data_IF_788098773185
#
_entry.id   IF_788098773185
#
_cell.length_a   1.000
_cell.length_b   1.000
_cell.length_c   1.000
_cell.angle_alpha   90.00
_cell.angle_beta   90.00
_cell.angle_gamma   90.00
#
_symmetry.space_group_name_H-M   'P 1'
#
loop_
_entity.id
_entity.type
_entity.pdbx_description
1 polymer ?
#
# COMPACT_ATOMS: atom_id res chain seq x y z
N UNK A 1 -3.52 -12.99 11.06
CA UNK A 1 -2.96 -13.29 12.20
C UNK A 1 -1.36 -13.33 12.25
N UNK A 2 -0.74 -14.06 11.12
CA UNK A 2 0.51 -13.96 10.82
C UNK A 2 1.48 -12.40 10.76
N UNK A 3 0.86 -11.63 10.05
CA UNK A 3 1.28 -10.31 9.57
C UNK A 3 1.04 -9.47 10.87
N UNK A 4 0.78 -9.50 11.86
CA UNK A 4 0.63 -8.36 13.10
C UNK A 4 1.12 -9.00 14.23
N UNK A 5 1.47 -10.34 14.20
CA UNK A 5 2.11 -10.47 15.37
C UNK A 5 3.76 -10.65 14.99
N UNK A 6 3.58 -10.19 13.58
CA UNK A 6 5.09 -9.36 13.20
C UNK A 6 5.20 -8.06 13.75
N UNK A 7 5.30 -7.56 14.73
CA UNK A 7 5.57 -6.09 15.46
C UNK A 7 6.62 -5.30 14.53
N UNK A 8 7.68 -6.14 14.20
CA UNK A 8 8.25 -5.70 13.10
C UNK A 8 8.07 -5.23 11.91
N UNK A 9 7.31 -6.05 11.39
CA UNK A 9 6.49 -5.57 9.98
C UNK A 9 5.74 -4.36 10.20
N UNK A 10 4.90 -5.06 11.27
CA UNK A 10 3.57 -3.56 11.27
C UNK A 10 4.27 -2.37 11.58
N UNK A 11 5.21 -2.38 12.98
CA UNK A 11 5.92 -0.59 13.21
C UNK A 11 6.37 -0.06 11.95
N UNK A 12 7.03 -0.78 10.76
CA UNK A 12 7.51 -0.49 9.60
C UNK A 12 6.50 -0.12 8.24
N UNK A 13 5.16 -0.87 8.43
CA UNK A 13 4.36 -0.52 7.12
C UNK A 13 2.77 0.39 7.79
N UNK A 14 2.99 0.34 8.74
CA UNK A 14 2.09 1.71 9.13
C UNK A 14 2.79 3.12 9.97
N UNK A 15 1.84 4.11 9.87
CA UNK A 15 2.13 5.70 10.40
C UNK A 15 1.44 5.30 11.51
N UNK A 16 0.95 4.52 12.33
CA UNK A 16 -0.06 4.28 13.73
C UNK A 16 1.14 3.42 14.65
N UNK A 17 1.26 3.91 16.13
CA UNK A 17 1.68 2.94 16.97
C UNK A 17 0.87 1.98 16.68
N UNK A 18 1.90 0.32 16.54
CA UNK A 18 1.30 -0.72 16.82
C UNK A 18 0.86 -1.19 17.91
N UNK A 19 -0.20 -1.57 18.50
CA UNK A 19 -1.21 -2.22 19.34
C UNK A 19 -1.44 -3.61 19.27
N UNK A 20 -1.52 -4.28 20.47
CA UNK A 20 -1.95 -5.27 21.11
C UNK A 20 -3.43 -5.33 20.03
N UNK A 21 -3.64 -6.54 19.01
CA UNK A 21 -5.23 -6.74 19.59
C UNK A 21 -5.53 -8.36 20.07
N UNK A 22 -6.92 -8.11 20.73
CA UNK A 22 -7.31 -9.36 21.74
C UNK A 22 -8.09 -10.45 20.63
N UNK A 23 -8.03 -11.40 20.90
CA UNK A 23 -8.07 -12.47 20.09
C UNK A 23 -9.70 -12.73 20.10
N UNK A 24 -10.32 -11.84 20.70
CA UNK A 24 -11.85 -11.74 20.62
C UNK A 24 -12.29 -10.32 19.90
N UNK A 25 -11.18 -9.39 19.64
CA UNK A 25 -11.58 -8.11 18.64
C UNK A 25 -12.34 -8.65 17.55
N UNK A 26 -13.69 -8.28 17.76
CA UNK A 26 -14.33 -8.26 16.35
C UNK A 26 -14.60 -6.89 15.48
N UNK A 27 -13.31 -6.94 15.28
CA UNK A 27 -13.05 -6.23 13.82
C UNK A 27 -12.15 -6.90 13.28
N UNK A 28 -12.81 -7.11 12.09
CA UNK A 28 -11.77 -7.61 11.10
C UNK A 28 -11.12 -6.66 10.45
N UNK A 29 -9.72 -6.58 10.48
CA UNK A 29 -8.81 -5.60 10.19
C UNK A 29 -8.79 -5.57 8.56
N UNK A 30 -9.90 -6.73 7.89
CA UNK A 30 -10.28 -6.25 6.14
C UNK A 30 -11.81 -5.80 6.25
N UNK A 31 -12.14 -5.50 7.07
CA UNK A 31 -13.75 -5.35 7.07
C UNK A 31 -13.82 -4.19 6.15
N UNK A 32 -13.93 -4.12 4.83
CA UNK A 32 -14.30 -2.97 4.15
C UNK A 32 -15.06 -1.88 4.95
N UNK A 33 -15.08 -0.99 5.03
CA UNK A 33 -15.94 0.31 5.44
C UNK A 33 -16.73 0.55 4.00
N UNK A 34 -17.81 0.25 3.38
CA UNK A 34 -18.27 0.39 2.20
C UNK A 34 -18.58 1.73 1.74
N UNK A 35 -18.60 2.42 3.17
CA UNK A 35 -19.42 4.19 3.23
C UNK A 35 -18.29 4.93 2.73
N UNK A 36 -17.07 4.14 3.15
CA UNK A 36 -15.76 5.43 3.27
C UNK A 36 -15.68 5.48 1.33
N UNK A 37 -16.19 6.68 0.95
CA UNK A 37 -15.58 7.16 -0.51
C UNK A 37 -14.52 7.31 -0.84
N UNK A 38 -13.67 7.87 0.21
CA UNK A 38 -12.11 8.42 0.16
C UNK A 38 -11.12 7.52 0.63
N UNK A 39 -11.91 6.12 0.82
CA UNK A 39 -11.39 4.52 0.45
C UNK A 39 -11.33 3.68 -0.13
N UNK A 40 -10.57 2.49 -0.37
CA UNK A 40 -11.03 1.68 -1.06
C UNK A 40 -10.29 0.38 -0.55
N UNK A 41 -10.48 -0.77 -0.13
CA UNK A 41 -9.73 -1.48 0.45
C UNK A 41 -9.81 -3.10 -0.39
N UNK A 42 -8.97 -3.59 -0.41
CA UNK A 42 -9.06 -4.96 -1.24
C UNK A 42 -8.53 -5.95 -0.82
N UNK A 43 -8.65 -7.44 -0.74
CA UNK A 43 -8.03 -8.47 -0.51
C UNK A 43 -6.90 -8.90 -1.40
N UNK A 44 -5.86 -9.27 -1.36
CA UNK A 44 -4.99 -9.72 -2.43
C UNK A 44 -5.14 -11.56 -2.32
N UNK A 45 -5.23 -11.90 -3.45
CA UNK A 45 -5.64 -13.66 -3.48
C UNK A 45 -4.65 -14.26 -4.52
N UNK A 46 -4.05 -15.41 -4.31
CA UNK A 46 -3.30 -15.94 -5.30
C UNK A 46 -4.76 -16.68 -6.20
N UNK A 47 -4.50 -16.33 -7.60
CA UNK A 47 -5.12 -16.67 -8.64
C UNK A 47 -5.58 -18.64 -8.89
N UNK A 48 -4.51 -18.88 -8.45
CA UNK A 48 -4.55 -20.37 -7.92
C UNK A 48 -4.81 -20.71 -6.43
N UNK A 49 -6.04 -21.26 -6.21
CA UNK A 49 -6.45 -22.40 -4.94
C UNK A 49 -6.99 -21.09 -4.37
N UNK A 50 -7.02 -19.58 -4.55
CA UNK A 50 -7.84 -18.27 -4.06
C UNK A 50 -7.38 -18.30 -2.34
N UNK A 51 -5.84 -18.48 -2.19
CA UNK A 51 -5.67 -18.13 -0.95
C UNK A 51 -5.00 -16.95 -0.70
N UNK A 52 -5.57 -16.31 0.54
CA UNK A 52 -5.11 -14.67 0.69
C UNK A 52 -3.53 -14.61 1.13
N UNK A 53 -3.10 -13.77 0.24
CA UNK A 53 -1.68 -13.42 0.98
C UNK A 53 -0.98 -11.88 1.07
N UNK A 54 -2.43 -10.96 0.86
CA UNK A 54 -2.37 -9.59 1.19
C UNK A 54 -3.56 -9.25 1.33
N UNK A 55 -2.99 -7.42 1.51
CA UNK A 55 -4.43 -6.87 1.28
C UNK A 55 -3.80 -5.44 0.21
N UNK A 56 -4.72 -4.69 -0.28
CA UNK A 56 -4.00 -3.26 -1.15
C UNK A 56 -4.89 -2.51 -0.72
N UNK A 57 -4.48 -1.49 -0.78
CA UNK A 57 -5.60 -0.13 -0.52
C UNK A 57 -5.30 1.37 -1.19
N UNK A 58 -6.52 1.98 -1.87
CA UNK A 58 -6.66 3.48 -2.36
C UNK A 58 -6.96 4.26 -1.02
N UNK A 59 -6.35 5.27 -0.43
CA UNK A 59 -6.50 6.12 0.12
C UNK A 59 -6.65 7.62 -0.16
N UNK A 60 -7.21 8.57 0.49
CA UNK A 60 -7.11 9.96 0.33
C UNK A 60 -8.16 10.43 -0.93
N UNK A 61 -8.33 9.60 -1.59
CA UNK A 61 -9.08 9.67 -2.64
C UNK A 61 -9.75 11.14 -2.78
N UNK A 62 -9.20 11.92 -3.39
CA UNK A 62 -10.03 13.34 -3.92
C UNK A 62 -10.26 13.60 -5.49
N UNK A 63 -11.61 13.51 -5.25
CA UNK A 63 -12.38 13.66 -6.61
C UNK A 63 -12.51 14.97 -7.44
N UNK A 64 -12.15 16.21 -6.58
CA UNK A 64 -11.42 17.14 -7.30
C UNK A 64 -10.50 17.75 -7.80
N UNK A 65 -9.28 16.79 -7.13
CA UNK A 65 -8.18 16.96 -8.06
C UNK A 65 -7.68 15.85 -8.82
N UNK A 66 -8.41 14.84 -8.41
CA UNK A 66 -8.07 13.26 -9.25
C UNK A 66 -7.10 12.56 -8.63
N UNK A 67 -6.75 12.32 -7.38
CA UNK A 67 -5.84 12.41 -6.85
C UNK A 67 -5.97 10.57 -6.04
N UNK A 68 -5.15 10.12 -5.30
CA UNK A 68 -5.25 8.88 -4.58
C UNK A 68 -4.09 8.42 -3.91
N UNK A 69 -3.35 8.24 -3.08
CA UNK A 69 -2.60 7.35 -2.30
C UNK A 69 -3.01 5.46 -2.72
N UNK A 70 -1.61 4.97 -3.11
CA UNK A 70 -1.95 3.30 -2.96
C UNK A 70 -0.84 2.73 -2.42
N UNK A 71 -1.19 1.87 -1.87
CA UNK A 71 -0.21 1.00 -0.67
C UNK A 71 -0.52 -0.43 -0.40
N UNK A 72 0.11 -1.53 -0.12
CA UNK A 72 0.22 -2.81 -0.33
C UNK A 72 0.60 -3.41 1.01
N UNK A 73 0.35 -4.61 1.55
CA UNK A 73 1.04 -5.52 2.37
C UNK A 73 1.00 -6.99 2.03
N UNK A 74 1.86 -7.71 1.89
CA UNK A 74 2.05 -9.04 1.12
C UNK A 74 2.15 -10.05 2.58
N UNK A 75 2.21 -11.23 3.00
CA UNK A 75 2.14 -11.93 3.84
C UNK A 75 3.62 -12.44 3.69
N UNK A 76 4.32 -12.80 4.60
CA UNK A 76 6.34 -13.43 4.35
C UNK A 76 6.45 -13.97 3.26
N UNK A 77 5.20 -15.59 3.22
CA UNK A 77 5.34 -16.50 2.33
C UNK A 77 5.05 -15.91 1.24
N UNK A 78 4.35 -14.98 0.51
CA UNK A 78 3.94 -14.36 -0.65
C UNK A 78 4.91 -13.48 -1.52
N UNK A 79 6.38 -13.38 -0.30
CA UNK A 79 7.38 -11.49 -0.78
C UNK A 79 8.30 -12.47 -1.90
N UNK A 80 9.09 -11.69 -2.44
CA UNK A 80 9.98 -12.26 -3.02
C UNK A 80 9.16 -12.91 -4.73
N UNK A 81 8.39 -13.19 -5.15
CA UNK A 81 7.40 -13.87 -5.94
C UNK A 81 7.11 -13.41 -7.46
N UNK A 82 7.17 -11.74 -7.09
CA UNK A 82 6.65 -10.64 -7.93
C UNK A 82 5.20 -9.93 -8.02
N UNK A 83 4.41 -10.84 -6.83
CA UNK A 83 3.25 -10.53 -6.31
C UNK A 83 2.84 -8.71 -5.82
N UNK A 84 4.00 -8.08 -5.38
CA UNK A 84 4.29 -7.31 -4.82
C UNK A 84 4.20 -5.90 -6.03
N UNK A 85 4.58 -5.72 -7.64
CA UNK A 85 4.77 -5.32 -8.35
C UNK A 85 3.59 -5.41 -9.40
N UNK A 86 2.83 -6.61 -9.34
CA UNK A 86 1.44 -7.25 -9.89
C UNK A 86 0.64 -5.96 -9.26
N UNK A 87 0.21 -6.48 -8.12
CA UNK A 87 -0.30 -5.90 -7.41
C UNK A 87 -0.82 -3.85 -7.52
N UNK A 88 0.61 -3.55 -7.42
CA UNK A 88 0.44 -2.16 -7.86
C UNK A 88 0.30 -1.94 -9.02
N UNK A 89 0.22 -2.61 -10.21
CA UNK A 89 0.07 -2.44 -11.75
C UNK A 89 -1.73 -3.02 -11.44
N UNK A 90 -1.93 -3.51 -10.91
CA UNK A 90 -3.47 -4.10 -10.57
C UNK A 90 -3.90 -2.46 -9.84
N UNK A 91 -3.86 -1.98 -9.37
CA UNK A 91 -3.77 -0.56 -8.39
C UNK A 91 -4.02 0.52 -9.31
N UNK A 92 -2.60 0.94 -9.88
CA UNK A 92 -2.66 1.67 -10.92
C UNK A 92 -3.79 1.04 -11.85
N UNK A 93 -4.03 0.39 -12.74
CA UNK A 93 -5.35 0.07 -13.52
C UNK A 93 -7.02 0.10 -12.86
N UNK A 94 -7.11 0.28 -11.06
CA UNK A 94 -7.78 0.42 -10.93
C UNK A 94 -8.13 1.98 -10.52
N UNK A 95 -6.72 2.50 -9.99
CA UNK A 95 -6.83 4.37 -10.05
C UNK A 95 -7.21 4.91 -11.13
N UNK A 96 -6.47 4.46 -12.52
CA UNK A 96 -6.69 5.48 -13.73
C UNK A 96 -7.92 4.97 -14.85
N UNK A 97 -8.09 3.93 -14.83
CA UNK A 97 -9.50 3.50 -15.60
C UNK A 97 -10.84 3.22 -14.76
N UNK A 98 -10.56 2.67 -13.87
CA UNK A 98 -11.94 2.26 -13.18
C UNK A 98 -12.23 3.82 -12.05
N UNK A 99 -11.02 4.15 -11.77
CA UNK A 99 -11.50 5.67 -10.80
C UNK A 99 -11.37 6.75 -11.63
N UNK A 100 -10.91 7.01 -12.64
CA UNK A 100 -10.47 7.94 -13.88
C UNK A 100 -9.82 9.01 -12.78
N UNK A 101 -8.75 8.93 -11.98
CA UNK A 101 -7.89 9.67 -11.66
C UNK A 101 -6.83 10.46 -12.69
N UNK A 102 -6.07 11.02 -12.74
CA UNK A 102 -4.95 11.71 -13.31
C UNK A 102 -4.00 11.32 -12.31
N UNK A 103 -3.89 11.18 -11.01
CA UNK A 103 -2.49 10.60 -10.31
C UNK A 103 -2.48 9.60 -9.07
N UNK A 104 -1.64 9.01 -9.03
CA UNK A 104 -1.44 8.13 -8.18
C UNK A 104 -0.26 8.38 -7.00
N UNK A 105 0.06 8.51 -5.87
CA UNK A 105 0.78 8.48 -5.51
C UNK A 105 1.56 7.20 -4.25
N UNK A 106 2.56 7.30 -3.59
CA UNK A 106 3.11 5.94 -3.20
C UNK A 106 3.99 6.69 -2.15
N UNK A 107 3.74 6.62 -0.82
CA UNK A 107 4.72 7.02 0.57
C UNK A 107 5.19 5.51 1.06
N UNK A 108 6.68 5.59 1.07
CA UNK A 108 7.18 4.48 1.54
C UNK A 108 8.57 4.51 2.30
N UNK A 109 9.18 4.06 3.48
CA UNK A 109 10.43 4.21 3.92
C UNK A 109 11.08 3.88 3.27
N UNK A 110 12.39 5.25 2.91
CA UNK A 110 13.66 5.30 1.90
C UNK A 110 14.45 3.86 2.27
N UNK A 111 14.44 2.85 2.42
CA UNK A 111 14.99 1.97 2.81
C UNK A 111 14.19 0.78 2.16
N UNK A 112 12.69 0.80 1.70
CA UNK A 112 12.08 -0.26 1.85
C UNK A 112 12.13 -0.19 -0.10
N UNK A 113 13.16 -1.31 -0.26
CA UNK A 113 13.73 -1.43 -1.70
C UNK A 113 12.53 -2.49 -2.06
N UNK A 114 12.02 -3.13 -1.72
CA UNK A 114 10.98 -3.85 -2.23
C UNK A 114 9.85 -3.29 -3.06
N UNK A 115 9.21 -2.47 -1.64
CA UNK A 115 8.18 -1.01 -2.52
C UNK A 115 8.79 -0.18 -3.71
N UNK A 116 9.88 0.51 -3.61
CA UNK A 116 10.52 1.18 -4.41
C UNK A 116 10.82 0.44 -5.81
N UNK A 117 10.96 -0.88 -5.69
CA UNK A 117 11.38 -1.36 -7.45
C UNK A 117 10.21 -1.77 -7.64
N UNK A 118 9.36 -2.35 -6.86
CA UNK A 118 7.65 -2.65 -7.21
C UNK A 118 6.81 -1.10 -7.76
N UNK A 119 6.92 -0.31 -7.31
CA UNK A 119 6.68 1.22 -7.57
C UNK A 119 7.20 1.89 -9.30
N UNK A 120 9.08 1.52 -9.51
CA UNK A 120 9.65 1.92 -10.32
C UNK A 120 9.26 1.40 -11.74
N UNK A 121 8.78 0.12 -10.78
CA UNK A 121 8.50 -1.10 -12.26
C UNK A 121 7.22 -0.90 -12.94
N UNK A 122 6.37 -0.09 -12.26
CA UNK A 122 5.14 -0.05 -12.73
C UNK A 122 5.45 1.53 -13.28
N UNK A 123 6.37 2.72 -13.50
CA UNK A 123 6.14 3.77 -13.72
C UNK A 123 6.38 5.08 -12.94
N UNK A 124 6.11 4.70 -11.58
CA UNK A 124 6.55 5.80 -10.66
C UNK A 124 7.77 6.21 -10.63
N UNK A 125 8.01 7.86 -10.59
CA UNK A 125 8.88 8.26 -10.31
C UNK A 125 8.96 8.53 -8.77
N UNK A 126 10.62 9.32 -8.26
CA UNK A 126 10.66 9.57 -6.92
C UNK A 126 10.59 11.32 -7.44
N UNK A 127 9.65 11.74 -6.23
CA UNK A 127 9.62 13.37 -6.02
C UNK A 127 9.88 14.11 -4.89
N UNK A 128 10.07 13.29 -4.17
CA UNK A 128 10.78 13.90 -2.99
C UNK A 128 11.07 12.90 -1.90
N UNK A 129 11.85 13.65 -1.08
CA UNK A 129 12.08 12.36 0.94
C UNK A 129 11.11 13.66 1.59
N UNK A 130 10.35 12.86 2.78
CA UNK A 130 10.12 13.43 4.06
C UNK A 130 11.01 13.19 4.56
N UNK A 131 11.65 14.03 5.35
CA UNK A 131 13.12 13.71 6.40
C UNK A 131 12.09 13.70 7.80
N UNK A 132 12.98 12.72 8.49
CA UNK A 132 12.79 11.71 9.78
C UNK A 132 10.86 11.91 9.76
N UNK A 133 10.38 11.61 8.92
CA UNK A 133 8.79 11.55 8.95
C UNK A 133 8.16 10.70 9.64
N UNK A 134 8.98 9.44 9.82
CA UNK A 134 8.39 7.87 9.85
C UNK A 134 9.40 7.52 11.56
N UNK A 135 8.20 7.34 12.55
CA UNK A 135 8.61 6.53 13.91
C UNK A 135 8.51 5.22 13.71
N UNK A 136 9.87 4.77 13.42
CA UNK A 136 9.93 3.08 13.11
C UNK A 136 10.62 2.68 14.03
N UNK A 137 10.27 1.59 15.62
CA UNK A 137 11.21 0.71 16.41
C UNK A 137 12.59 1.93 16.95
N UNK A 138 12.40 2.95 17.37
CA UNK A 138 12.88 3.86 18.10
C UNK A 138 13.35 4.87 18.14
N UNK A 139 13.90 5.08 16.17
CA UNK A 139 14.37 6.08 15.58
C UNK A 139 13.14 6.73 14.83
N UNK A 140 13.69 8.02 14.23
CA UNK A 140 12.77 8.47 13.16
C UNK A 140 13.63 8.20 11.94
N UNK A 141 12.87 7.78 10.88
CA UNK A 141 13.82 7.53 9.45
C UNK A 141 13.24 8.22 8.43
N UNK A 142 13.39 8.53 6.91
CA UNK A 142 13.28 8.58 5.92
C UNK A 142 12.23 8.17 5.44
N UNK A 143 10.95 8.87 4.47
CA UNK A 143 10.23 8.33 3.84
C UNK A 143 10.28 8.83 2.39
N UNK A 144 10.18 8.62 1.21
CA UNK A 144 10.41 8.70 -0.04
C UNK A 144 8.78 8.89 -0.59
N UNK A 145 8.69 9.87 -1.68
CA UNK A 145 7.75 10.53 -2.18
C UNK A 145 7.62 9.97 -3.41
N UNK A 146 6.68 9.02 -3.84
CA UNK A 146 6.76 8.53 -5.13
C UNK A 146 5.21 9.29 -6.03
N UNK A 147 5.35 9.22 -7.43
CA UNK A 147 3.92 9.64 -8.03
C UNK A 147 4.09 9.31 -9.66
N UNK A 148 3.13 9.05 -10.14
CA UNK A 148 2.61 8.48 -11.51
C UNK A 148 1.03 9.28 -11.76
N UNK A 149 1.74 9.65 -13.06
CA UNK A 149 0.61 10.27 -14.38
C UNK A 149 -0.17 9.52 -14.88
N UNK A 150 -1.42 9.74 -15.09
CA UNK A 150 -1.85 9.03 -16.21
C UNK A 150 -1.40 8.77 -17.63
N UNK A 151 -0.93 10.03 -18.06
CA UNK A 151 -0.42 10.53 -18.98
C UNK A 151 1.46 9.59 -19.21
N UNK A 152 1.50 8.86 -18.36
CA UNK A 152 3.01 8.43 -18.00
C UNK A 152 3.20 6.99 -18.17
N UNK A 153 1.69 6.82 -17.82
CA UNK A 153 1.56 5.08 -17.07
C UNK A 153 0.93 4.69 -18.91
N UNK A 154 1.86 2.96 -18.89
CA UNK A 154 1.41 2.36 -19.77
C UNK A 154 0.63 1.09 -18.66
N UNK A 155 -0.18 0.51 -19.30
CA UNK A 155 -0.75 -0.48 -18.79
C UNK A 155 -0.33 -1.36 -19.35
#
# INVERSE_FOLDING_TARGET
TELHNDVVNAARASGRPWRPMSPDAKNPLFAADDEDEGRVEFSVVELDGGTLIGTATLWGIDTHNRSAHIGIGLLPSARGKGYGTDVVGTLCHYGFVVRGLQRLQIETLADNAAMLGSAERNGFVREGVLRSSAWVLGEFVDEVLLGLLVKDWKP
#
